data_IF_612902059246
#
_entry.id   IF_612902059246
#
_cell.length_a   1.000
_cell.length_b   1.000
_cell.length_c   1.000
_cell.angle_alpha   90.00
_cell.angle_beta   90.00
_cell.angle_gamma   90.00
#
_symmetry.space_group_name_H-M   'P 1'
#
loop_
_entity.id
_entity.type
_entity.pdbx_description
1 polymer ?
#
# COMPACT_ATOMS: atom_id res chain seq x y z
N UNK A 1 1.53 -4.92 9.46
CA UNK A 1 1.58 -2.96 8.93
C UNK A 1 2.88 -2.83 8.25
N UNK A 2 3.12 -2.43 7.28
CA UNK A 2 3.98 -1.62 6.74
C UNK A 2 3.96 -0.06 6.51
N UNK A 3 4.75 0.60 7.22
CA UNK A 3 5.73 1.90 6.48
C UNK A 3 6.68 2.54 5.96
N UNK A 4 6.76 3.37 4.94
CA UNK A 4 7.52 3.62 4.54
C UNK A 4 7.21 5.57 4.69
N UNK A 5 8.69 6.03 4.28
CA UNK A 5 8.87 7.53 3.94
C UNK A 5 9.73 7.34 2.96
N UNK A 6 9.50 7.77 1.45
CA UNK A 6 10.42 8.61 0.70
C UNK A 6 10.82 9.71 0.67
N UNK A 7 12.26 10.36 0.88
CA UNK A 7 12.53 11.34 0.27
C UNK A 7 13.01 11.43 -1.11
N UNK A 8 12.63 12.44 -1.72
CA UNK A 8 12.64 12.62 -3.06
C UNK A 8 13.87 14.04 -2.95
N UNK A 9 14.72 13.67 -2.28
CA UNK A 9 15.90 14.84 -2.02
C UNK A 9 15.66 16.50 -1.92
N UNK A 10 14.39 16.21 -3.21
CA UNK A 10 14.10 18.49 -2.77
C UNK A 10 13.07 18.46 -3.37
N UNK A 11 12.06 19.58 -3.08
CA UNK A 11 10.05 19.63 -3.56
C UNK A 11 10.82 19.45 -5.29
N UNK A 12 9.79 18.77 -5.52
CA UNK A 12 9.46 18.75 -6.68
C UNK A 12 8.15 18.35 -7.42
N UNK A 13 7.55 18.58 -8.23
CA UNK A 13 6.18 18.51 -8.84
C UNK A 13 5.72 16.68 -8.80
N UNK A 14 5.12 16.09 -7.77
CA UNK A 14 4.62 14.66 -8.45
C UNK A 14 3.47 14.40 -8.99
N UNK A 15 2.97 14.08 -9.86
CA UNK A 15 1.99 13.48 -10.66
C UNK A 15 1.12 12.39 -9.91
N UNK A 16 2.08 11.56 -9.60
CA UNK A 16 1.32 10.31 -9.06
C UNK A 16 2.42 9.43 -8.28
N UNK A 17 1.66 8.48 -7.32
CA UNK A 17 2.74 7.35 -6.69
C UNK A 17 1.75 5.87 -6.31
N UNK A 18 2.42 4.78 -6.82
CA UNK A 18 1.59 3.80 -6.75
C UNK A 18 2.85 2.76 -6.11
N UNK A 19 2.32 1.40 -5.45
CA UNK A 19 3.10 0.57 -4.71
C UNK A 19 2.21 -0.86 -5.45
N UNK A 20 3.06 -1.57 -5.71
CA UNK A 20 2.83 -3.06 -6.09
C UNK A 20 2.83 -3.74 -5.09
N UNK A 21 1.55 -4.72 -5.36
CA UNK A 21 0.90 -5.61 -4.04
C UNK A 21 0.88 -7.14 -4.92
N UNK A 22 0.85 -8.08 -3.86
CA UNK A 22 1.02 -9.44 -4.75
C UNK A 22 -0.23 -10.25 -3.52
N UNK A 23 -1.05 -10.75 -4.41
CA UNK A 23 -2.28 -11.83 -3.52
C UNK A 23 -1.93 -13.38 -4.10
N UNK A 24 -1.68 -13.69 -3.21
CA UNK A 24 -1.55 -15.13 -3.40
C UNK A 24 -2.01 -15.93 -1.98
N UNK A 25 -3.67 -15.99 -2.20
CA UNK A 25 -4.15 -16.55 -0.53
C UNK A 25 -3.57 -18.15 -0.17
N UNK A 26 -3.25 -18.70 -1.65
CA UNK A 26 -3.35 -20.14 -0.48
C UNK A 26 -1.55 -20.26 0.05
N UNK A 27 -0.89 -18.89 -0.36
CA UNK A 27 0.36 -19.14 0.08
C UNK A 27 0.70 -17.67 1.40
N UNK A 28 -1.35 -17.01 1.95
CA UNK A 28 -1.24 -16.86 3.21
C UNK A 28 -0.94 -15.07 2.68
N UNK A 29 -0.81 -15.04 1.63
CA UNK A 29 -0.55 -13.52 0.88
C UNK A 29 -1.66 -12.79 0.34
N UNK A 30 -2.15 -12.02 1.41
CA UNK A 30 -2.90 -10.99 1.35
C UNK A 30 -2.96 -9.65 1.32
N UNK A 31 -3.71 -8.60 0.20
CA UNK A 31 -3.38 -7.65 0.03
C UNK A 31 -3.62 -6.44 1.21
N UNK A 32 -3.37 -5.32 1.40
CA UNK A 32 -3.54 -5.07 2.69
C UNK A 32 -4.94 -4.16 2.61
N UNK A 33 -5.83 -4.36 3.89
CA UNK A 33 -6.92 -4.23 4.18
C UNK A 33 -7.30 -2.21 3.50
N UNK A 34 -6.05 -1.33 3.84
CA UNK A 34 -6.20 -0.48 2.94
C UNK A 34 -4.55 0.35 2.97
N UNK A 35 -4.45 0.89 1.85
CA UNK A 35 -3.27 1.62 1.57
C UNK A 35 -3.34 3.28 1.84
N UNK A 36 -2.97 3.79 3.10
CA UNK A 36 -2.68 5.49 3.10
C UNK A 36 -1.50 6.09 2.29
N UNK A 37 -1.93 7.46 1.73
CA UNK A 37 -1.01 8.01 0.95
C UNK A 37 -0.84 9.12 1.54
N UNK A 38 0.33 9.77 1.79
CA UNK A 38 0.49 11.13 2.51
C UNK A 38 1.82 11.92 1.78
N UNK A 39 1.62 13.40 1.56
CA UNK A 39 2.73 13.93 1.28
C UNK A 39 3.18 15.08 1.92
N UNK A 40 4.32 15.56 2.20
CA UNK A 40 4.90 16.69 3.48
C UNK A 40 5.51 17.20 2.37
N UNK A 41 5.95 18.64 2.54
CA UNK A 41 7.62 19.80 2.38
C UNK A 41 8.12 19.18 3.35
N UNK A 42 8.99 20.33 3.54
CA UNK A 42 10.29 20.56 4.24
C UNK A 42 9.62 20.63 5.67
N UNK A 43 8.72 20.45 6.03
CA UNK A 43 8.23 20.64 7.32
C UNK A 43 7.60 19.65 7.91
N UNK A 44 8.14 18.43 7.14
CA UNK A 44 6.98 17.26 7.57
C UNK A 44 6.18 17.08 7.75
N UNK A 45 4.98 18.08 7.86
CA UNK A 45 4.01 17.84 7.76
C UNK A 45 2.94 17.36 6.95
N UNK A 46 2.70 15.77 7.38
CA UNK A 46 2.49 14.75 6.13
C UNK A 46 0.67 15.14 6.60
N UNK A 47 0.49 14.88 4.88
CA UNK A 47 -1.49 15.42 4.80
C UNK A 47 -1.79 14.41 3.98
N UNK A 48 -2.52 13.82 4.35
CA UNK A 48 -3.30 12.57 3.79
C UNK A 48 -3.55 13.07 2.55
N UNK A 49 -3.58 12.53 1.08
CA UNK A 49 -3.94 12.41 -0.34
C UNK A 49 -5.32 11.43 -0.06
N UNK A 50 -5.03 10.26 0.04
CA UNK A 50 -6.18 8.99 -0.13
C UNK A 50 -6.09 7.73 0.38
N UNK A 51 -7.03 7.29 0.30
CA UNK A 51 -6.88 5.93 1.30
C UNK A 51 -7.75 5.12 0.11
N UNK A 52 -6.58 3.93 -0.57
CA UNK A 52 -6.92 2.65 -1.10
C UNK A 52 -7.32 1.39 -0.82
N UNK A 53 -8.58 1.08 -0.75
CA UNK A 53 -9.22 -0.19 -0.59
C UNK A 53 -8.66 -1.81 -0.96
N UNK A 54 -8.27 -2.62 -0.41
CA UNK A 54 -8.19 -3.68 -1.14
C UNK A 54 -8.83 -3.73 -2.43
N UNK A 55 -8.39 -4.27 -3.22
CA UNK A 55 -8.63 -4.41 -5.03
C UNK A 55 -9.68 -5.40 -5.38
N UNK A 56 -9.12 -6.23 -4.56
CA UNK A 56 -10.00 -8.16 -4.81
C UNK A 56 -10.36 -8.85 -3.28
N UNK A 57 -11.57 -8.94 -3.54
CA UNK A 57 -11.46 -10.20 -2.17
C UNK A 57 -10.44 -10.74 -1.58
N UNK A 58 -9.88 -11.00 -0.53
CA UNK A 58 -9.45 -11.82 0.23
C UNK A 58 -9.32 -13.67 -0.32
N UNK A 59 -10.64 -13.34 -0.57
CA UNK A 59 -11.39 -15.27 -0.82
C UNK A 59 -11.18 -15.67 -2.61
N UNK A 60 -10.27 -14.76 -3.02
CA UNK A 60 -9.87 -14.40 -4.30
C UNK A 60 -8.37 -15.39 -4.51
N UNK A 61 -8.77 -16.62 -4.61
CA UNK A 61 -7.97 -17.39 -4.98
C UNK A 61 -6.48 -17.35 -6.13
N UNK A 62 -7.10 -16.77 -7.26
CA UNK A 62 -6.54 -15.68 -8.44
C UNK A 62 -4.99 -15.22 -7.77
N UNK A 63 -4.22 -16.11 -8.18
CA UNK A 63 -2.92 -15.14 -8.33
C UNK A 63 -2.51 -13.83 -9.07
N UNK A 64 -2.46 -13.07 -8.39
CA UNK A 64 -2.78 -11.60 -9.04
C UNK A 64 -1.34 -10.49 -8.41
N UNK A 65 -1.14 -9.50 -9.00
CA UNK A 65 -0.15 -8.35 -9.07
C UNK A 65 -1.00 -6.99 -9.04
N UNK A 66 -1.57 -6.19 -8.13
CA UNK A 66 -1.63 -5.00 -7.94
C UNK A 66 -1.24 -3.81 -8.07
N UNK A 67 -1.41 -2.66 -8.63
CA UNK A 67 -0.97 -1.70 -8.42
C UNK A 67 -1.80 -0.52 -7.03
N UNK A 68 -1.53 -0.42 -5.87
CA UNK A 68 -2.24 0.34 -4.89
C UNK A 68 -1.57 1.86 -5.17
N UNK A 69 -2.31 2.56 -6.38
CA UNK A 69 -1.71 4.53 -6.21
C UNK A 69 -3.08 5.32 -6.37
N UNK A 70 -2.31 6.73 -5.88
CA UNK A 70 -3.11 7.91 -6.13
C UNK A 70 -2.34 9.11 -6.79
N UNK A 71 -3.33 9.69 -7.51
CA UNK A 71 -3.11 11.00 -8.10
C UNK A 71 -2.50 12.12 -6.69
N UNK A 72 -1.47 12.73 -6.97
CA UNK A 72 -0.81 13.66 -6.28
C UNK A 72 -1.03 14.71 -6.81
N UNK A 73 -0.41 15.25 -8.12
CA UNK A 73 -0.64 16.82 -8.45
C UNK A 73 -0.39 17.70 -7.78
N UNK A 74 0.47 17.66 -7.22
CA UNK A 74 1.23 18.64 -6.19
C UNK A 74 2.49 18.14 -6.07
N UNK A 75 3.44 20.10 -5.61
CA UNK A 75 4.77 19.72 -5.14
C UNK A 75 4.92 18.84 -3.17
N UNK A 76 5.67 18.29 -3.43
CA UNK A 76 6.24 18.14 -2.14
C UNK A 76 7.61 17.08 -2.84
N UNK A 77 8.21 17.03 -0.93
CA UNK A 77 9.69 16.23 -0.94
C UNK A 77 9.28 14.51 -0.27
N UNK A 78 8.34 14.56 0.51
CA UNK A 78 8.31 13.57 0.87
C UNK A 78 7.08 12.82 0.94
N UNK A 79 6.81 11.26 0.45
CA UNK A 79 5.69 10.56 0.23
C UNK A 79 5.56 9.28 1.23
N UNK A 80 4.65 9.55 2.00
CA UNK A 80 4.82 8.51 2.95
C UNK A 80 3.36 7.08 3.05
N UNK A 81 4.21 5.88 3.15
CA UNK A 81 3.15 5.44 2.85
C UNK A 81 2.86 4.15 4.15
N UNK A 82 1.08 4.19 4.05
CA UNK A 82 1.26 2.93 5.38
C UNK A 82 0.24 2.14 4.58
N UNK A 83 0.31 0.49 4.86
CA UNK A 83 -0.10 -0.29 4.54
C UNK A 83 -0.98 -0.93 5.57
N UNK A 84 -1.60 -1.42 6.13
CA UNK A 84 -2.62 -2.03 7.37
C UNK A 84 -2.15 -3.58 6.42
N UNK A 85 -1.92 -4.29 7.49
CA UNK A 85 -1.90 -5.79 6.83
C UNK A 85 -3.09 -6.21 6.92
N UNK A 86 -3.78 -7.57 6.46
CA UNK A 86 -5.14 -8.15 6.42
C UNK A 86 -5.59 -8.79 7.85
N UNK A 87 -4.30 -8.76 8.89
CA UNK A 87 -4.29 -9.77 9.91
C UNK A 87 -4.39 -11.26 10.14
N UNK A 88 -5.33 -11.79 11.08
CA UNK A 88 -5.65 -12.57 11.38
C UNK A 88 -6.57 -13.38 9.99
N UNK A 89 -6.05 -14.44 9.45
CA UNK A 89 -7.13 -15.65 8.76
C UNK A 89 -8.23 -15.94 8.95
N UNK A 90 -9.21 -15.51 8.80
CA UNK A 90 -10.67 -15.88 8.90
C UNK A 90 -11.00 -17.49 8.97
N UNK A 91 -12.42 -17.78 9.45
CA UNK A 91 -12.82 -19.24 9.13
C UNK A 91 -12.72 -19.76 8.20
N UNK A 92 -12.82 -19.25 7.00
CA UNK A 92 -13.23 -19.61 5.58
C UNK A 92 -12.06 -19.54 5.01
N UNK A 93 -10.78 -19.85 5.43
CA UNK A 93 -9.52 -19.55 4.92
C UNK A 93 -8.74 -20.90 5.62
N UNK A 94 -7.70 -21.87 4.80
CA UNK A 94 -7.05 -23.11 5.55
C UNK A 94 -6.23 -23.03 6.40
N UNK A 95 -5.33 -21.96 6.55
CA UNK A 95 -4.79 -21.30 7.47
C UNK A 95 -5.23 -20.58 8.77
N UNK A 96 -6.52 -20.79 9.16
CA UNK A 96 -7.44 -20.17 10.23
C UNK A 96 -6.92 -19.78 11.34
N UNK A 97 -6.72 -18.29 11.79
CA UNK A 97 -6.06 -17.94 13.30
C UNK A 97 -4.59 -18.16 12.76
N UNK A 98 -3.91 -18.33 11.57
CA UNK A 98 -2.71 -17.60 11.26
C UNK A 98 -2.64 -16.19 10.89
N UNK A 99 -1.26 -15.99 10.72
CA UNK A 99 -1.34 -14.54 10.69
C UNK A 99 -1.26 -14.03 8.50
N UNK A 100 -1.62 -13.29 8.22
CA UNK A 100 -1.84 -13.17 6.90
C UNK A 100 -0.16 -12.64 6.08
N UNK A 101 0.29 -12.60 5.36
CA UNK A 101 1.53 -11.87 4.55
C UNK A 101 1.32 -10.46 4.02
N UNK A 102 1.69 -10.02 3.64
CA UNK A 102 1.72 -8.54 3.14
C UNK A 102 2.79 -8.33 2.52
N UNK A 103 2.66 -8.62 0.72
CA UNK A 103 3.80 -8.58 -0.03
C UNK A 103 3.94 -7.40 -0.80
N UNK A 104 4.98 -6.51 -0.95
CA UNK A 104 5.05 -5.56 -2.13
C UNK A 104 6.63 -5.66 -2.94
N UNK A 105 6.70 -5.02 -3.75
CA UNK A 105 7.55 -5.10 -4.73
C UNK A 105 8.54 -3.67 -4.67
N UNK A 106 8.09 -2.73 -5.64
CA UNK A 106 8.30 -1.11 -6.37
C UNK A 106 7.64 0.12 -5.88
N UNK A 107 7.94 0.98 -5.46
CA UNK A 107 7.04 1.95 -4.73
C UNK A 107 7.21 3.15 -6.41
N UNK A 108 6.72 3.41 -6.91
CA UNK A 108 6.66 3.96 -8.50
C UNK A 108 6.40 5.57 -8.01
N UNK A 109 6.84 6.82 -8.66
CA UNK A 109 7.06 8.02 -8.71
C UNK A 109 6.88 8.53 -9.79
N UNK A 110 6.05 9.35 -10.15
CA UNK A 110 6.04 10.18 -11.70
C UNK A 110 5.64 11.38 -11.32
#
# INVERSE_FOLDING_TARGET
DFGAILDLGKIQFVNSVSIGALQDTQAWIIFPTETEFYVAGEDLNFKLIEIVKAPADAKNYNIQIKELGVKVNADCRYIKIVAKNYGELPAWHEGVGGKAHTFFDEISVN
#
